data_IF_391666987017
#
_entry.id   IF_391666987017
#
_cell.length_a   1.000
_cell.length_b   1.000
_cell.length_c   1.000
_cell.angle_alpha   90.00
_cell.angle_beta   90.00
_cell.angle_gamma   90.00
#
_symmetry.space_group_name_H-M   'P 1'
#
loop_
_entity.id
_entity.type
_entity.pdbx_description
1 polymer ?
#
# COMPACT_ATOMS: atom_id res chain seq x y z
N UNK A 1 63.29 6.09 24.42
CA UNK A 1 63.12 4.30 24.64
C UNK A 1 61.69 4.28 24.06
N UNK A 2 61.11 3.94 22.51
CA UNK A 2 61.21 2.69 21.98
C UNK A 2 60.70 1.51 22.12
N UNK A 3 59.34 1.29 21.83
CA UNK A 3 58.97 -0.06 21.25
C UNK A 3 57.53 0.18 20.83
N UNK A 4 57.56 0.37 19.75
CA UNK A 4 56.66 -1.08 18.85
C UNK A 4 56.02 -1.61 18.84
N UNK A 5 54.84 -1.41 17.26
CA UNK A 5 53.56 -2.13 17.29
C UNK A 5 54.05 -3.58 17.57
N UNK A 6 52.32 -4.37 17.66
CA UNK A 6 52.35 -5.42 16.38
C UNK A 6 50.78 -5.31 15.97
N UNK A 7 50.58 -5.09 15.12
CA UNK A 7 48.88 -5.33 14.36
C UNK A 7 48.96 -7.00 13.49
N UNK A 8 47.33 -7.19 13.99
CA UNK A 8 47.08 -8.71 13.33
C UNK A 8 45.42 -8.85 12.75
N UNK A 9 45.99 -8.33 11.19
CA UNK A 9 44.76 -8.58 10.50
C UNK A 9 45.39 -10.26 9.51
N UNK A 10 44.07 -10.48 9.95
CA UNK A 10 43.74 -12.18 9.59
C UNK A 10 42.73 -11.84 7.95
N UNK A 11 43.00 -12.14 6.93
CA UNK A 11 42.15 -11.92 5.77
C UNK A 11 41.69 -13.02 5.56
N UNK A 12 40.69 -13.94 5.36
CA UNK A 12 40.28 -14.81 4.97
C UNK A 12 39.58 -14.14 3.24
N UNK A 13 39.51 -15.94 3.04
CA UNK A 13 39.81 -16.03 1.27
C UNK A 13 38.69 -15.98 0.46
N UNK A 14 38.86 -15.40 -0.28
CA UNK A 14 37.71 -15.44 -1.51
C UNK A 14 37.41 -17.19 -2.14
N UNK A 15 36.62 -17.34 -2.10
CA UNK A 15 36.38 -18.22 -3.34
C UNK A 15 34.82 -18.48 -4.21
N UNK A 16 35.70 -18.41 -5.43
CA UNK A 16 34.81 -18.16 -6.67
C UNK A 16 34.40 -19.52 -7.37
N UNK A 17 32.81 -19.75 -7.02
CA UNK A 17 32.50 -20.65 -7.50
C UNK A 17 32.10 -20.15 -9.41
N UNK A 18 32.57 -20.63 -10.98
CA UNK A 18 31.48 -20.35 -11.35
C UNK A 18 30.90 -21.33 -12.69
N UNK A 19 29.83 -20.65 -13.14
CA UNK A 19 28.69 -21.11 -14.19
C UNK A 19 29.14 -22.65 -14.35
N UNK A 20 27.29 -22.60 -14.53
CA UNK A 20 27.05 -23.37 -15.63
C UNK A 20 25.67 -22.92 -16.17
N UNK A 21 25.29 -22.39 -17.35
CA UNK A 21 24.25 -22.21 -18.02
C UNK A 21 23.46 -23.64 -18.77
N UNK A 22 22.57 -24.00 -18.71
CA UNK A 22 21.51 -24.69 -19.56
C UNK A 22 20.41 -24.05 -19.82
N UNK A 23 20.39 -22.98 -20.70
CA UNK A 23 19.08 -22.48 -21.85
C UNK A 23 19.14 -24.01 -22.79
N UNK A 24 17.66 -24.32 -22.15
CA UNK A 24 16.89 -25.57 -22.82
C UNK A 24 15.92 -25.12 -23.55
N UNK A 25 15.98 -23.98 -24.95
CA UNK A 25 14.80 -23.49 -25.64
C UNK A 25 14.30 -24.97 -26.42
N UNK A 26 12.81 -24.88 -25.79
CA UNK A 26 11.95 -26.07 -27.07
C UNK A 26 11.20 -24.91 -27.66
N UNK A 27 10.89 -25.23 -28.62
CA UNK A 27 10.23 -24.98 -30.02
C UNK A 27 9.03 -25.43 -30.44
N UNK A 28 8.39 -24.30 -31.00
CA UNK A 28 7.15 -24.88 -31.63
C UNK A 28 5.77 -24.78 -30.90
N UNK A 29 4.29 -25.33 -32.11
CA UNK A 29 3.93 -23.80 -33.31
C UNK A 29 2.79 -22.99 -32.84
N UNK A 30 2.49 -22.27 -34.00
CA UNK A 30 1.90 -21.55 -34.39
C UNK A 30 0.69 -21.94 -34.61
N UNK A 31 -0.90 -21.99 -35.01
CA UNK A 31 -2.06 -22.24 -35.64
C UNK A 31 -3.30 -22.34 -34.56
N UNK A 32 -4.52 -21.81 -34.39
CA UNK A 32 -5.24 -21.87 -35.50
C UNK A 32 -6.47 -20.44 -35.36
N UNK A 33 -5.93 -19.48 -36.62
CA UNK A 33 -7.42 -18.64 -36.89
C UNK A 33 -8.58 -19.29 -36.53
N UNK A 34 -9.19 -19.09 -35.74
CA UNK A 34 -11.22 -19.20 -36.41
C UNK A 34 -11.56 -17.52 -36.41
N UNK A 35 -11.71 -17.31 -37.58
CA UNK A 35 -12.40 -15.95 -38.56
C UNK A 35 -14.54 -16.69 -37.91
N UNK A 36 -15.30 -16.21 -37.88
CA UNK A 36 -16.37 -15.85 -38.49
C UNK A 36 -17.37 -14.92 -37.46
N UNK A 37 -17.69 -14.01 -38.67
CA UNK A 37 -18.21 -12.88 -38.92
C UNK A 37 -19.65 -13.11 -38.96
N UNK A 38 -20.68 -12.82 -38.74
CA UNK A 38 -21.74 -12.05 -38.92
C UNK A 38 -23.11 -11.10 -38.46
N UNK A 39 -23.68 -10.14 -38.68
CA UNK A 39 -25.26 -9.75 -38.78
C UNK A 39 -25.90 -9.65 -37.14
N UNK A 40 -26.11 -8.89 -36.74
CA UNK A 40 -27.12 -7.66 -37.37
C UNK A 40 -28.49 -7.67 -37.00
N UNK A 41 -28.66 -7.06 -36.35
CA UNK A 41 -29.87 -6.15 -36.46
C UNK A 41 -31.23 -6.66 -36.18
N UNK A 42 -32.22 -6.51 -35.62
CA UNK A 42 -33.72 -5.61 -35.77
C UNK A 42 -34.93 -6.29 -35.30
N UNK A 43 -35.64 -5.51 -34.26
CA UNK A 43 -37.05 -5.27 -34.10
C UNK A 43 -38.13 -6.03 -33.18
N UNK A 44 -38.60 -6.15 -32.53
CA UNK A 44 -40.06 -5.98 -32.77
C UNK A 44 -40.21 -5.59 -31.01
N UNK A 45 -41.00 -4.44 -30.98
CA UNK A 45 -41.52 -3.56 -29.60
C UNK A 45 -42.67 -4.17 -29.48
N UNK A 46 -43.35 -4.92 -28.05
CA UNK A 46 -44.50 -4.93 -27.70
C UNK A 46 -44.86 -4.48 -26.37
N UNK A 47 -45.58 -3.27 -26.27
CA UNK A 47 -45.94 -2.24 -25.51
C UNK A 47 -47.36 -2.76 -25.13
N UNK A 48 -47.51 -3.48 -23.50
CA UNK A 48 -48.62 -3.34 -23.12
C UNK A 48 -48.49 -2.92 -21.92
N UNK A 49 -49.82 -2.59 -21.01
CA UNK A 49 -50.33 -1.41 -20.25
C UNK A 49 -50.20 -1.25 -18.77
N UNK A 50 -49.91 -0.19 -18.20
CA UNK A 50 -49.85 -0.35 -16.71
C UNK A 50 -51.16 -0.02 -16.34
N UNK A 51 -51.78 -1.03 -15.03
CA UNK A 51 -52.53 -0.21 -14.21
C UNK A 51 -52.10 0.17 -12.31
N UNK A 52 -51.73 0.72 -12.01
CA UNK A 52 -52.36 0.98 -10.60
C UNK A 52 -52.42 0.23 -9.28
N UNK A 53 -51.13 0.33 -8.94
CA UNK A 53 -51.11 0.54 -7.35
C UNK A 53 -52.31 -0.77 -6.61
N UNK A 54 -51.79 -1.50 -6.18
CA UNK A 54 -52.30 -1.77 -4.55
C UNK A 54 -50.99 -1.98 -3.91
N UNK A 55 -50.98 -1.68 -2.74
CA UNK A 55 -49.80 -1.30 -1.98
C UNK A 55 -49.03 -2.70 -1.34
N UNK A 56 -48.41 -2.99 -1.63
CA UNK A 56 -47.66 -4.51 -1.09
C UNK A 56 -46.00 -3.49 -0.31
N UNK A 57 -46.55 -3.43 1.24
CA UNK A 57 -45.31 -3.03 2.12
C UNK A 57 -44.35 -3.36 1.95
N UNK A 58 -43.17 -2.98 0.48
CA UNK A 58 -41.77 -3.41 1.52
C UNK A 58 -41.08 -2.42 1.53
N UNK A 59 -41.10 -2.97 3.04
CA UNK A 59 -39.94 -2.14 4.35
C UNK A 59 -38.77 -2.09 3.24
N UNK A 60 -38.73 -0.67 3.15
CA UNK A 60 -37.18 -0.21 2.41
C UNK A 60 -36.54 0.05 4.28
N UNK A 61 -35.76 -0.72 4.38
CA UNK A 61 -34.88 -0.98 5.23
C UNK A 61 -33.76 -1.01 4.64
N UNK A 62 -33.50 0.14 4.26
CA UNK A 62 -31.63 0.50 3.60
C UNK A 62 -31.53 1.19 5.16
N UNK A 63 -30.10 0.81 6.02
CA UNK A 63 -29.39 1.86 6.46
C UNK A 63 -28.56 1.97 5.44
N UNK A 64 -28.67 3.76 4.90
CA UNK A 64 -27.05 4.24 4.79
C UNK A 64 -26.18 4.21 5.27
N UNK A 65 -25.26 3.03 5.19
CA UNK A 65 -24.41 2.99 6.09
C UNK A 65 -23.30 3.62 5.46
N UNK A 66 -23.19 4.99 5.90
CA UNK A 66 -22.28 6.31 5.57
C UNK A 66 -20.52 5.82 6.09
N UNK A 67 -20.40 5.52 4.58
CA UNK A 67 -18.82 4.58 4.71
C UNK A 67 -18.23 5.97 4.74
N UNK A 68 -16.95 5.94 5.93
CA UNK A 68 -16.32 6.65 6.73
C UNK A 68 -15.24 6.84 5.77
N UNK A 69 -14.62 7.97 5.28
CA UNK A 69 -13.55 8.19 3.97
C UNK A 69 -12.93 9.35 4.96
N UNK A 70 -11.68 8.59 5.39
CA UNK A 70 -10.24 9.03 5.67
C UNK A 70 -9.62 9.59 4.55
N UNK A 71 -9.30 11.19 4.40
CA UNK A 71 -8.59 11.72 3.27
C UNK A 71 -7.03 12.01 3.60
N UNK A 72 -5.96 11.68 3.39
CA UNK A 72 -4.58 11.74 3.43
C UNK A 72 -4.14 12.27 1.76
N UNK A 73 -3.50 13.24 2.24
CA UNK A 73 -2.97 14.37 1.27
C UNK A 73 -1.36 13.97 0.84
N UNK A 74 -0.96 14.46 -0.45
CA UNK A 74 0.60 13.73 -0.68
C UNK A 74 0.97 15.30 -0.46
N UNK A 75 2.11 15.84 0.53
CA UNK A 75 2.21 17.30 0.86
C UNK A 75 3.78 17.31 0.52
N UNK A 76 3.96 18.20 0.06
CA UNK A 76 5.35 18.68 -0.85
C UNK A 76 5.61 20.39 -0.80
N UNK A 77 6.28 20.83 0.18
CA UNK A 77 6.76 21.79 0.88
C UNK A 77 8.49 22.26 0.70
N UNK A 78 8.37 22.64 -0.62
CA UNK A 78 9.92 22.56 -0.36
C UNK A 78 11.01 23.78 0.08
N UNK A 79 9.59 24.54 1.02
CA UNK A 79 10.00 26.00 1.64
C UNK A 79 10.07 25.35 2.79
N UNK A 80 10.21 23.95 3.38
CA UNK A 80 10.03 23.52 4.76
C UNK A 80 11.64 23.58 5.28
N UNK A 81 11.48 23.77 6.57
CA UNK A 81 12.85 23.78 7.47
C UNK A 81 13.76 21.96 7.53
N UNK A 82 12.92 21.45 7.10
CA UNK A 82 13.47 19.51 7.27
C UNK A 82 12.64 18.81 6.23
N UNK A 83 13.33 17.88 5.90
CA UNK A 83 13.01 17.18 4.87
C UNK A 83 11.63 16.01 5.36
N UNK A 84 11.49 16.04 6.46
CA UNK A 84 10.63 15.33 7.19
C UNK A 84 9.16 16.08 6.95
N UNK A 85 9.16 17.38 7.30
CA UNK A 85 8.13 18.31 6.67
C UNK A 85 8.33 18.40 5.27
N UNK A 86 9.10 18.59 4.51
CA UNK A 86 9.39 18.90 3.38
C UNK A 86 8.44 17.34 2.61
N UNK A 87 8.32 16.26 2.80
CA UNK A 87 7.67 15.31 1.87
C UNK A 87 7.08 14.43 2.88
N UNK A 88 6.13 14.48 3.00
CA UNK A 88 4.80 14.14 4.13
C UNK A 88 3.79 13.28 3.72
N UNK A 89 3.48 12.35 4.38
CA UNK A 89 1.70 12.36 4.41
C UNK A 89 1.01 13.16 5.39
N UNK A 90 -0.24 13.56 5.14
CA UNK A 90 -1.18 14.53 6.13
C UNK A 90 -2.10 13.83 6.05
N UNK A 91 -3.08 13.43 7.17
CA UNK A 91 -2.11 12.94 8.39
C UNK A 91 -1.00 11.58 7.78
N UNK A 92 -0.07 11.53 8.37
CA UNK A 92 0.99 10.41 8.41
C UNK A 92 0.55 9.11 9.77
N UNK A 93 -0.97 9.66 10.06
CA UNK A 93 -1.03 8.17 11.05
C UNK A 93 -2.58 8.08 11.39
N UNK A 94 -2.66 6.92 10.95
CA UNK A 94 -4.33 7.10 11.18
C UNK A 94 -4.51 5.42 11.84
N UNK A 95 -5.74 5.73 12.65
CA UNK A 95 -6.19 4.54 13.28
C UNK A 95 -7.80 4.23 12.87
N UNK A 96 -8.09 3.09 12.45
CA UNK A 96 -9.14 2.74 11.75
C UNK A 96 -9.24 1.41 12.09
N UNK A 97 -11.13 1.41 12.02
CA UNK A 97 -11.99 0.35 11.90
C UNK A 97 -11.75 -0.74 10.58
N UNK A 98 -11.30 -1.85 10.55
CA UNK A 98 -11.54 -3.03 9.21
C UNK A 98 -12.90 -2.67 8.60
N UNK A 99 -12.89 -2.27 7.27
CA UNK A 99 -13.81 -2.21 6.03
C UNK A 99 -13.02 -0.41 5.88
N UNK A 100 -12.86 -0.08 6.79
CA UNK A 100 -12.90 1.48 6.55
C UNK A 100 -11.73 1.87 5.46
N UNK A 101 -12.06 2.61 4.12
CA UNK A 101 -12.16 3.27 2.87
C UNK A 101 -10.61 4.40 3.18
N UNK A 102 -9.80 4.68 2.93
CA UNK A 102 -9.05 5.92 2.57
C UNK A 102 -8.88 6.33 1.30
N UNK A 103 -8.99 7.73 1.06
CA UNK A 103 -8.78 8.33 -0.10
C UNK A 103 -7.47 8.89 0.12
N UNK A 104 -6.25 8.77 -0.85
CA UNK A 104 -4.70 9.25 -0.99
C UNK A 104 -5.28 10.09 -2.14
N UNK A 105 -4.79 11.29 -2.23
CA UNK A 105 -4.77 12.44 -3.12
C UNK A 105 -2.98 12.76 -3.61
N UNK A 106 -3.52 13.39 -4.53
CA UNK A 106 -1.78 14.16 -4.82
C UNK A 106 -0.78 12.80 -5.31
N UNK A 107 -0.97 11.34 -5.69
CA UNK A 107 0.09 10.75 -6.53
C UNK A 107 0.39 11.03 -7.94
N UNK A 108 0.29 12.02 -8.16
CA UNK A 108 0.91 12.64 -9.52
C UNK A 108 2.62 12.66 -9.92
N UNK A 109 2.71 12.80 -11.06
CA UNK A 109 4.13 12.94 -11.46
C UNK A 109 4.82 11.47 -10.83
N UNK A 110 5.80 11.76 -10.13
CA UNK A 110 6.65 10.87 -10.17
C UNK A 110 6.59 10.25 -7.98
N UNK A 111 5.36 10.91 -8.02
CA UNK A 111 4.95 10.65 -6.67
C UNK A 111 4.27 9.50 -6.46
N UNK A 112 4.48 8.62 -4.99
CA UNK A 112 3.35 7.15 -5.37
C UNK A 112 2.69 7.09 -4.15
N UNK A 113 1.59 6.45 -3.45
CA UNK A 113 1.74 5.56 -2.35
C UNK A 113 1.54 4.63 -2.80
N UNK A 114 2.26 3.82 -1.40
CA UNK A 114 3.06 2.52 -2.08
C UNK A 114 3.12 1.27 -0.57
N UNK A 115 2.25 0.45 -0.40
CA UNK A 115 2.60 0.00 0.79
C UNK A 115 4.47 -0.66 0.78
N UNK A 116 4.97 -0.85 2.11
CA UNK A 116 6.12 -1.24 2.70
C UNK A 116 6.06 -2.68 2.61
N UNK A 117 6.78 -3.45 1.62
CA UNK A 117 6.71 -4.83 1.61
C UNK A 117 7.23 -5.48 3.15
N UNK A 118 6.61 -5.94 3.15
CA UNK A 118 6.55 -7.49 4.56
C UNK A 118 6.22 -6.44 6.22
N UNK A 119 5.68 -5.14 5.66
CA UNK A 119 4.74 -4.32 6.83
C UNK A 119 3.29 -3.88 6.30
N UNK A 120 3.06 -5.34 6.29
CA UNK A 120 1.19 -5.44 6.36
C UNK A 120 0.78 -7.01 6.70
N UNK A 121 -0.26 -7.02 7.12
CA UNK A 121 -0.56 -7.95 7.30
C UNK A 121 -0.78 -9.28 6.64
N UNK A 122 -1.05 -10.55 6.86
CA UNK A 122 -0.80 -11.92 5.98
C UNK A 122 -2.37 -11.75 5.22
N UNK A 123 -2.28 -12.04 3.84
CA UNK A 123 -3.74 -12.12 3.39
C UNK A 123 -4.09 -10.73 3.13
N UNK A 124 -3.13 -9.50 3.31
CA UNK A 124 -3.70 -7.84 2.33
C UNK A 124 -3.17 -8.28 1.33
N UNK A 125 -3.82 -7.35 0.66
CA UNK A 125 -2.98 -7.19 -0.72
C UNK A 125 -2.21 -5.67 -0.72
N UNK A 126 -0.74 -6.28 -1.25
CA UNK A 126 -0.05 -4.46 -1.31
C UNK A 126 -0.73 -3.92 -2.55
N UNK A 127 -0.60 -2.64 -2.44
CA UNK A 127 -1.10 -1.76 -3.56
C UNK A 127 0.24 -0.74 -3.82
N UNK A 128 0.17 -0.06 -5.11
CA UNK A 128 0.62 1.06 -5.33
C UNK A 128 0.13 1.64 -6.34
N UNK A 129 -0.12 3.59 -5.62
CA UNK A 129 -0.91 4.10 -6.45
C UNK A 129 0.04 4.95 -7.07
N UNK A 130 -0.11 5.19 -8.62
CA UNK A 130 0.84 6.23 -9.13
C UNK A 130 0.20 6.57 -10.70
N UNK A 131 0.28 8.58 -10.34
CA UNK A 131 0.01 9.14 -11.89
C UNK A 131 -1.88 9.20 -11.78
N UNK A 132 -2.23 9.21 -10.25
CA UNK A 132 -3.78 9.54 -10.08
C UNK A 132 -3.93 10.71 -8.95
N UNK A 133 -4.87 11.72 -9.68
CA UNK A 133 -5.31 12.86 -8.96
C UNK A 133 -5.47 11.96 -7.53
N UNK A 134 -6.43 11.07 -7.30
CA UNK A 134 -7.38 10.46 -6.09
C UNK A 134 -6.95 9.03 -6.17
N UNK A 135 -7.35 8.63 -5.16
CA UNK A 135 -7.77 7.06 -5.34
C UNK A 135 -8.10 6.50 -4.36
N UNK A 136 -8.88 5.85 -4.14
CA UNK A 136 -9.36 5.08 -2.65
C UNK A 136 -8.94 3.66 -2.14
N UNK A 137 -8.75 3.32 -1.32
CA UNK A 137 -8.33 1.96 -0.63
C UNK A 137 -9.06 1.44 0.69
N UNK A 138 -9.33 0.44 -0.07
CA UNK A 138 -10.14 -0.11 1.35
C UNK A 138 -9.04 -1.35 2.12
N UNK A 139 -9.16 -0.74 3.77
CA UNK A 139 -8.40 -1.52 4.31
C UNK A 139 -9.42 -2.83 5.51
N UNK A 140 -9.22 -4.18 4.71
CA UNK A 140 -10.31 -5.13 5.44
C UNK A 140 -9.61 -5.71 6.57
N UNK A 141 -8.30 -5.86 6.60
CA UNK A 141 -7.13 -7.06 7.31
C UNK A 141 -6.98 -6.16 8.68
N UNK A 142 -6.86 -6.44 10.10
CA UNK A 142 -6.16 -6.04 10.86
C UNK A 142 -5.21 -5.83 10.86
N UNK A 143 -4.21 -4.95 11.60
CA UNK A 143 -2.88 -5.06 11.63
C UNK A 143 -2.65 -3.95 11.39
N UNK A 144 -0.99 -3.42 11.48
CA UNK A 144 -0.12 -2.48 10.91
C UNK A 144 0.24 -2.61 9.91
N UNK A 145 0.01 -1.56 8.95
CA UNK A 145 0.29 -0.95 7.42
C UNK A 145 1.45 0.13 7.44
N UNK A 146 2.40 -0.24 6.71
CA UNK A 146 3.51 0.43 6.43
C UNK A 146 3.47 1.18 5.03
N UNK A 147 3.03 2.37 5.00
CA UNK A 147 3.00 2.73 3.62
C UNK A 147 4.20 4.31 3.29
N UNK A 148 4.66 4.55 2.15
CA UNK A 148 5.59 5.01 1.81
C UNK A 148 5.51 5.50 0.17
N UNK A 149 6.26 6.55 -0.07
CA UNK A 149 6.20 6.86 -1.34
C UNK A 149 7.71 6.85 -2.22
N UNK A 150 8.01 5.80 -2.92
CA UNK A 150 9.07 4.94 -3.26
C UNK A 150 9.91 5.95 -3.34
N UNK A 151 10.40 7.28 -4.35
CA UNK A 151 10.76 8.20 -4.57
C UNK A 151 11.29 9.11 -3.46
N UNK A 152 10.04 9.28 -2.79
CA UNK A 152 10.99 10.50 -1.37
C UNK A 152 10.99 9.69 0.01
N UNK A 153 10.62 8.01 0.02
CA UNK A 153 10.87 7.38 1.23
C UNK A 153 12.33 7.65 1.60
N UNK A 154 13.45 8.14 0.72
CA UNK A 154 14.42 8.79 1.11
C UNK A 154 14.67 9.54 2.06
N UNK A 155 14.00 10.36 2.22
CA UNK A 155 13.81 11.67 2.73
C UNK A 155 13.13 11.69 3.45
N UNK A 156 12.18 10.13 4.20
CA UNK A 156 11.52 10.45 5.00
C UNK A 156 9.94 10.48 5.18
N UNK A 157 9.54 10.19 3.77
CA UNK A 157 7.91 10.20 3.54
C UNK A 157 7.05 9.16 3.66
N UNK A 158 7.02 8.17 5.11
CA UNK A 158 6.26 7.00 5.41
C UNK A 158 5.09 7.86 5.96
N UNK A 159 3.76 7.30 6.20
CA UNK A 159 3.25 6.75 7.63
C UNK A 159 2.58 5.20 7.59
N UNK A 160 2.11 5.64 8.95
CA UNK A 160 1.28 4.59 9.47
C UNK A 160 -0.29 4.16 9.63
N UNK A 161 -0.81 2.73 9.09
CA UNK A 161 -2.24 2.76 9.46
C UNK A 161 -1.88 1.75 9.76
N UNK A 162 -3.22 1.58 10.84
CA UNK A 162 -3.43 0.83 12.05
C UNK A 162 -4.61 0.65 11.87
N UNK A 163 -5.45 -1.10 11.58
CA UNK A 163 -6.26 -1.41 11.25
C UNK A 163 -7.22 -2.31 12.36
N UNK A 164 -7.91 -1.88 13.37
CA UNK A 164 -8.24 -3.12 14.46
C UNK A 164 -7.67 -3.17 15.62
N UNK A 165 -6.86 -4.65 15.54
CA UNK A 165 -6.01 -4.93 16.08
C UNK A 165 -4.34 -4.80 15.99
N UNK A 166 -3.27 -4.13 16.47
CA UNK A 166 -1.95 -4.23 15.67
C UNK A 166 -1.26 -5.30 16.18
N UNK A 167 -2.01 -5.95 17.04
CA UNK A 167 -0.82 -7.06 17.67
C UNK A 167 -0.64 -7.72 16.14
N UNK A 168 -1.55 -8.50 15.27
CA UNK A 168 -1.53 -9.19 14.36
C UNK A 168 -0.22 -9.32 13.74
N UNK A 169 0.56 -8.27 13.42
CA UNK A 169 1.50 -8.50 12.45
C UNK A 169 2.56 -6.70 13.21
N UNK A 170 2.56 -6.91 14.58
CA UNK A 170 3.34 -5.62 15.10
C UNK A 170 4.71 -5.90 14.95
N UNK A 171 5.30 -7.01 15.28
CA UNK A 171 6.90 -7.15 15.55
C UNK A 171 7.24 -7.34 14.35
N UNK A 172 6.45 -7.97 13.44
CA UNK A 172 6.97 -8.25 11.96
C UNK A 172 7.03 -6.78 10.93
N UNK A 173 6.09 -5.97 11.47
CA UNK A 173 6.29 -5.04 11.03
C UNK A 173 7.18 -3.77 11.61
N UNK A 174 7.60 -3.92 12.48
CA UNK A 174 8.99 -3.22 13.07
C UNK A 174 10.26 -3.68 12.85
N UNK A 175 10.33 -5.31 12.67
CA UNK A 175 11.68 -5.49 11.72
C UNK A 175 11.80 -5.10 10.53
N UNK A 176 11.19 -4.84 9.78
CA UNK A 176 11.30 -4.57 8.67
C UNK A 176 12.25 -3.59 7.90
N UNK A 177 12.91 -4.00 7.19
CA UNK A 177 13.88 -3.19 6.97
C UNK A 177 13.93 -2.16 5.30
N UNK A 178 13.98 -0.73 5.64
CA UNK A 178 13.70 0.24 5.61
C UNK A 178 14.67 1.61 5.08
N UNK A 179 14.59 2.24 4.55
CA UNK A 179 15.73 3.50 4.22
C UNK A 179 15.90 4.24 5.45
N UNK A 180 17.32 4.73 5.69
CA UNK A 180 17.71 5.34 6.91
C UNK A 180 17.03 6.68 7.54
N UNK A 181 16.19 7.38 6.81
CA UNK A 181 15.26 8.71 6.96
C UNK A 181 14.08 7.77 7.40
N UNK A 182 13.52 7.01 6.60
CA UNK A 182 12.23 6.07 6.27
C UNK A 182 12.16 5.70 7.92
N UNK A 183 13.48 5.26 8.28
CA UNK A 183 13.42 3.99 9.80
C UNK A 183 13.14 5.18 10.95
N UNK A 184 13.78 6.55 10.76
CA UNK A 184 13.47 6.87 11.58
C UNK A 184 11.98 8.09 11.71
N UNK A 185 11.58 7.96 10.54
CA UNK A 185 10.11 8.56 10.53
C UNK A 185 9.02 7.10 11.06
N UNK A 186 9.16 5.59 10.25
CA UNK A 186 8.50 4.73 11.33
C UNK A 186 8.65 4.38 13.26
N UNK A 187 10.17 4.70 13.41
CA UNK A 187 10.12 4.71 14.65
C UNK A 187 9.47 5.83 15.51
N UNK A 188 9.35 7.18 14.80
CA UNK A 188 8.48 7.54 15.80
C UNK A 188 6.61 7.38 15.88
N UNK A 189 6.65 7.30 14.31
CA UNK A 189 5.50 6.78 14.39
C UNK A 189 4.68 5.17 15.14
N UNK A 190 5.72 4.68 15.47
CA UNK A 190 5.69 3.22 16.44
C UNK A 190 5.66 3.80 18.04
N UNK A 191 6.21 4.49 18.22
CA UNK A 191 6.63 4.93 19.38
C UNK A 191 5.08 5.73 19.84
N UNK A 192 4.29 6.41 18.65
CA UNK A 192 2.81 7.14 18.58
C UNK A 192 1.69 5.75 18.71
N UNK A 193 2.07 4.69 18.57
CA UNK A 193 1.22 3.66 18.27
C UNK A 193 1.30 3.09 19.75
N UNK A 194 2.60 3.24 20.17
CA UNK A 194 3.11 2.43 21.67
C UNK A 194 2.01 3.53 22.80
N UNK A 195 1.79 4.66 22.92
CA UNK A 195 1.12 5.98 23.52
C UNK A 195 -0.10 5.26 23.14
N UNK A 196 -0.60 5.10 21.70
CA UNK A 196 -2.13 5.25 21.61
C UNK A 196 -2.50 3.52 22.37
N UNK A 197 -1.32 2.55 22.65
CA UNK A 197 -2.16 1.01 22.71
C UNK A 197 -1.69 1.14 24.43
N UNK A 198 -0.89 2.16 24.98
CA UNK A 198 -0.78 2.13 27.02
C UNK A 198 -1.89 3.13 27.02
N UNK A 199 -2.14 3.74 26.44
CA UNK A 199 -3.47 4.99 26.53
C UNK A 199 -4.82 3.84 27.08
N UNK A 200 -4.69 2.96 26.26
CA UNK A 200 -6.01 2.10 26.01
C UNK A 200 -5.92 0.54 26.73
N UNK A 201 -4.87 0.39 27.98
CA UNK A 201 -4.39 -0.57 28.20
C UNK A 201 -4.89 -0.14 30.18
#
# INVERSE_FOLDING_TARGET
MLFCHKNARSRASSATIPIAWKMTLMSLPLVALFSQTALAAGSQLKVSPKPKQSQEKLAIATPTEVIEIDVVNQIIDLNANSSYEAFRFEPDYLSLKPGTVVRFKGSTGRHTVSSVRGMYPEGARPFEIRGKPQMDVAFEKEGVYGIRCRVHGRHGMAMLIIVGDPKVNLDKARSQKVGKKEAVKFKLLFERLDKEIAAKS
#
